data_IF_972325408702
#
_entry.id   IF_972325408702
#
_cell.length_a   1.000
_cell.length_b   1.000
_cell.length_c   1.000
_cell.angle_alpha   90.00
_cell.angle_beta   90.00
_cell.angle_gamma   90.00
#
_symmetry.space_group_name_H-M   'P 1'
#
loop_
_entity.id
_entity.type
_entity.pdbx_description
1 polymer ?
#
# COMPACT_ATOMS: atom_id res chain seq x y z
N UNK A 1 -14.41 -24.38 -1.32
CA UNK A 1 -14.30 -22.78 -0.80
C UNK A 1 -13.58 -22.30 -2.13
N UNK A 2 -14.34 -21.39 -3.01
CA UNK A 2 -13.99 -20.32 -4.33
C UNK A 2 -12.66 -19.51 -3.72
N UNK A 3 -11.64 -20.62 -4.65
CA UNK A 3 -10.45 -19.83 -4.96
C UNK A 3 -10.23 -18.49 -5.35
N UNK A 4 -10.61 -17.45 -4.95
CA UNK A 4 -10.84 -16.13 -5.06
C UNK A 4 -9.00 -15.65 -5.88
N UNK A 5 -9.26 -15.38 -7.42
CA UNK A 5 -8.09 -14.82 -8.13
C UNK A 5 -7.17 -14.22 -7.05
N UNK A 6 -5.97 -13.89 -7.11
CA UNK A 6 -5.02 -13.04 -6.42
C UNK A 6 -5.30 -11.62 -7.03
N UNK A 7 -5.97 -11.25 -7.70
CA UNK A 7 -5.74 -10.27 -8.32
C UNK A 7 -7.08 -9.44 -7.56
N UNK A 8 -7.90 -10.02 -7.55
CA UNK A 8 -9.14 -9.78 -6.68
C UNK A 8 -9.01 -9.56 -5.12
N UNK A 9 -7.81 -10.38 -4.56
CA UNK A 9 -7.54 -10.25 -3.23
C UNK A 9 -6.94 -9.11 -2.79
N UNK A 10 -5.38 -8.65 -3.61
CA UNK A 10 -4.92 -7.38 -3.52
C UNK A 10 -5.83 -6.18 -3.12
N UNK A 11 -6.75 -6.15 -4.02
CA UNK A 11 -7.77 -5.33 -4.14
C UNK A 11 -8.79 -5.22 -2.94
N UNK A 12 -9.16 -6.33 -2.53
CA UNK A 12 -9.74 -6.20 -1.04
C UNK A 12 -8.96 -5.96 -0.04
N UNK A 13 -7.77 -5.99 -0.16
CA UNK A 13 -6.94 -5.69 1.17
C UNK A 13 -6.74 -4.01 1.09
N UNK A 14 -6.71 -3.63 0.27
CA UNK A 14 -7.48 -1.80 -0.51
C UNK A 14 -8.53 -1.55 0.33
N UNK A 15 -9.31 -2.39 -0.20
CA UNK A 15 -11.20 -1.87 -0.04
C UNK A 15 -11.54 -2.47 1.82
N UNK A 16 -10.38 -3.41 2.52
CA UNK A 16 -10.34 -4.03 3.68
C UNK A 16 -9.98 -2.12 4.83
N UNK A 17 -8.82 -2.20 4.08
CA UNK A 17 -8.25 -0.37 4.63
C UNK A 17 -9.35 0.67 4.80
N UNK A 18 -9.65 0.39 3.06
CA UNK A 18 -10.22 1.89 3.28
C UNK A 18 -12.13 1.80 4.12
N UNK A 19 -12.40 0.70 4.58
CA UNK A 19 -13.10 0.06 5.08
C UNK A 19 -13.19 0.29 6.77
N UNK A 20 -12.07 0.08 6.93
CA UNK A 20 -11.45 0.36 8.21
C UNK A 20 -11.78 -0.95 9.16
N UNK A 21 -11.95 -2.16 8.69
CA UNK A 21 -12.23 -3.48 9.40
C UNK A 21 -11.35 -4.17 9.78
N UNK A 22 -9.96 -3.76 9.92
CA UNK A 22 -9.15 -4.39 10.64
C UNK A 22 -8.26 -5.28 9.83
N UNK A 23 -8.98 -5.99 8.91
CA UNK A 23 -8.65 -7.42 8.11
C UNK A 23 -7.66 -7.39 7.28
N UNK A 24 -7.04 -6.36 6.68
CA UNK A 24 -5.97 -5.60 5.55
C UNK A 24 -4.94 -6.42 5.83
N UNK A 25 -4.11 -6.72 7.15
CA UNK A 25 -3.57 -7.09 7.60
C UNK A 25 -3.30 -8.59 6.91
N UNK A 26 -4.08 -9.86 7.99
CA UNK A 26 -4.47 -10.95 7.55
C UNK A 26 -4.79 -10.73 6.28
N UNK A 27 -5.38 -10.87 5.45
CA UNK A 27 -5.51 -10.59 3.86
C UNK A 27 -4.06 -10.32 3.40
N UNK A 28 -3.44 -9.72 3.88
CA UNK A 28 -2.13 -9.42 3.36
C UNK A 28 -0.83 -10.63 3.48
N UNK A 29 -1.02 -10.61 4.68
CA UNK A 29 -0.34 -11.98 5.06
C UNK A 29 -0.78 -13.63 4.30
N UNK A 30 -2.28 -13.56 3.96
CA UNK A 30 -2.41 -14.76 3.14
C UNK A 30 -2.31 -14.69 1.83
N UNK A 31 -2.70 -13.76 1.05
CA UNK A 31 -2.00 -13.56 -0.42
C UNK A 31 -0.41 -13.51 -0.54
N UNK A 32 0.79 -13.34 0.83
CA UNK A 32 2.09 -13.41 0.72
C UNK A 32 2.01 -15.11 0.94
N UNK A 33 0.93 -16.01 0.97
CA UNK A 33 1.37 -17.16 1.06
C UNK A 33 1.02 -18.06 0.10
N UNK A 34 0.14 -17.47 -0.66
CA UNK A 34 -0.36 -18.10 -2.04
C UNK A 34 0.69 -18.03 -3.06
N UNK A 35 0.86 -19.74 -3.28
CA UNK A 35 1.25 -19.69 -4.61
C UNK A 35 1.83 -19.06 -5.53
N UNK A 36 0.43 -19.02 -6.16
CA UNK A 36 -0.69 -18.59 -7.62
C UNK A 36 -0.49 -17.05 -6.95
N UNK A 37 0.20 -16.02 -5.95
CA UNK A 37 0.56 -14.49 -6.06
C UNK A 37 1.55 -14.42 -6.84
N UNK A 38 1.04 -12.66 -7.50
CA UNK A 38 2.03 -12.10 -8.33
C UNK A 38 2.54 -11.63 -7.61
N UNK A 39 4.54 -11.18 -7.70
CA UNK A 39 4.40 -9.81 -7.01
C UNK A 39 3.99 -8.36 -6.52
N UNK A 40 2.97 -8.10 -7.73
CA UNK A 40 2.16 -6.99 -7.48
C UNK A 40 0.70 -7.29 -7.01
N UNK A 41 0.17 -8.56 -6.62
CA UNK A 41 -0.74 -9.08 -5.84
C UNK A 41 0.11 -8.65 -4.67
N UNK A 42 1.01 -9.39 -3.96
CA UNK A 42 1.73 -8.88 -2.69
C UNK A 42 1.92 -7.77 -2.51
N UNK A 43 2.81 -7.30 -3.28
CA UNK A 43 2.81 -5.74 -2.96
C UNK A 43 1.28 -4.58 -2.85
N UNK A 44 0.34 -4.63 -3.38
CA UNK A 44 -0.52 -4.28 -3.16
C UNK A 44 -0.93 -4.24 -1.95
N UNK A 45 -1.07 -5.56 -1.62
CA UNK A 45 -1.83 -6.01 -0.42
C UNK A 45 -1.08 -5.83 0.61
N UNK A 46 0.60 -5.83 1.16
CA UNK A 46 1.37 -4.96 1.76
C UNK A 46 0.89 -3.15 1.79
N UNK A 47 0.78 -3.01 0.57
CA UNK A 47 0.23 -1.22 0.90
C UNK A 47 -1.21 -1.15 1.14
N UNK A 48 -2.38 -1.97 0.91
CA UNK A 48 -3.31 -2.15 1.99
C UNK A 48 -3.26 -2.57 3.85
N UNK A 49 -2.13 -2.95 4.24
CA UNK A 49 -1.70 -3.60 5.68
C UNK A 49 -1.31 -2.52 5.96
N UNK A 50 -0.14 -1.53 5.04
CA UNK A 50 0.52 -0.29 5.83
C UNK A 50 -0.49 0.96 5.75
N UNK A 51 -1.68 0.90 4.87
CA UNK A 51 -2.26 1.88 5.68
C UNK A 51 -2.94 1.84 5.93
N UNK A 52 -3.57 0.61 6.57
CA UNK A 52 -4.49 0.17 7.86
C UNK A 52 -3.65 0.75 9.10
N UNK A 53 -2.39 -0.05 9.01
CA UNK A 53 -1.40 0.21 10.17
C UNK A 53 -0.73 1.41 10.96
N UNK A 54 -1.23 2.44 9.62
CA UNK A 54 -1.08 3.90 9.61
C UNK A 54 -1.96 4.68 10.67
N UNK A 55 -3.41 3.59 10.76
CA UNK A 55 -4.44 4.20 11.60
C UNK A 55 -4.36 4.14 13.16
N UNK A 56 -3.53 3.10 13.48
CA UNK A 56 -3.90 2.52 14.55
C UNK A 56 -2.53 2.92 15.66
N UNK A 57 -2.85 3.42 16.85
CA UNK A 57 -2.25 4.13 17.59
C UNK A 57 -0.71 3.41 18.09
N UNK A 58 -0.28 2.07 17.45
CA UNK A 58 0.60 1.77 17.78
C UNK A 58 1.09 0.89 16.43
N UNK A 59 0.56 1.50 15.35
CA UNK A 59 1.06 0.23 14.27
C UNK A 59 2.25 1.24 13.49
N UNK A 60 2.90 2.39 13.43
CA UNK A 60 3.91 2.82 12.53
C UNK A 60 4.58 1.81 12.56
N UNK A 61 5.66 1.26 13.47
CA UNK A 61 6.21 0.19 12.65
C UNK A 61 5.85 -1.21 11.76
N UNK A 62 4.70 -1.54 12.16
CA UNK A 62 3.92 -2.06 11.11
C UNK A 62 3.97 -1.77 9.80
N UNK A 63 3.37 -0.47 9.90
CA UNK A 63 3.54 0.69 8.18
C UNK A 63 4.46 0.49 7.93
N UNK A 64 5.51 0.76 8.55
CA UNK A 64 6.71 1.10 7.90
C UNK A 64 7.30 -0.40 7.21
N UNK A 65 7.01 -1.44 8.27
CA UNK A 65 7.51 -2.66 7.41
C UNK A 65 6.53 -3.20 6.45
N UNK A 66 5.27 -2.94 6.07
CA UNK A 66 4.50 -3.36 4.84
C UNK A 66 4.90 -2.57 4.16
N UNK A 67 5.40 -0.98 4.70
CA UNK A 67 5.97 -0.17 2.85
C UNK A 67 7.36 -0.81 2.18
N UNK A 68 8.00 -1.56 3.48
CA UNK A 68 9.77 -2.09 3.11
C UNK A 68 9.04 -2.97 2.28
N UNK A 69 8.79 -4.26 2.69
CA UNK A 69 8.31 -5.31 1.82
C UNK A 69 7.78 -5.04 0.60
N UNK A 70 6.67 -3.60 0.42
CA UNK A 70 6.18 -3.72 -0.81
C UNK A 70 7.05 -3.35 -2.02
N UNK A 71 8.18 -2.05 -1.40
CA UNK A 71 8.98 -2.06 -2.07
C UNK A 71 10.23 -3.07 -2.75
N UNK A 72 10.54 -3.87 -1.61
CA UNK A 72 11.31 -4.75 -1.96
C UNK A 72 11.10 -5.91 -3.17
N UNK A 73 9.31 -5.83 -2.72
CA UNK A 73 8.66 -6.82 -4.29
C UNK A 73 8.52 -6.37 -5.28
N UNK A 74 8.70 -5.01 -6.26
CA UNK A 74 8.66 -4.37 -6.67
C UNK A 74 10.04 -3.64 -7.79
N UNK A 75 11.00 -3.83 -6.63
CA UNK A 75 12.38 -3.64 -6.99
C UNK A 75 13.34 -3.77 -8.25
N UNK A 76 12.69 -5.36 -8.33
CA UNK A 76 13.64 -5.88 -9.27
C UNK A 76 12.49 -6.39 -10.88
N UNK A 77 11.49 -6.11 -10.49
CA UNK A 77 11.27 -5.83 -11.92
C UNK A 77 10.83 -4.90 -13.03
N UNK A 78 11.33 -4.27 -12.96
CA UNK A 78 11.67 -3.09 -13.81
C UNK A 78 10.18 -2.17 -14.13
N UNK A 79 9.06 -2.72 -13.55
CA UNK A 79 7.75 -2.10 -13.17
C UNK A 79 7.71 -0.82 -13.12
N UNK A 80 8.29 0.80 -13.53
CA UNK A 80 7.75 1.59 -13.04
C UNK A 80 6.54 2.22 -12.49
N UNK A 81 5.66 1.63 -12.99
CA UNK A 81 4.12 1.72 -12.51
C UNK A 81 3.84 1.53 -11.15
N UNK A 82 4.54 -0.10 -10.86
CA UNK A 82 4.15 -0.39 -9.36
C UNK A 82 4.87 -0.07 -8.66
N UNK A 83 6.38 0.79 -9.01
CA UNK A 83 7.12 1.32 -7.80
C UNK A 83 6.66 2.56 -7.52
N UNK A 84 6.00 3.50 -8.62
CA UNK A 84 5.15 4.68 -8.47
C UNK A 84 4.06 4.54 -7.39
N UNK A 85 3.60 3.75 -7.60
CA UNK A 85 2.29 3.64 -6.72
C UNK A 85 3.04 2.76 -5.25
N UNK A 86 3.59 1.86 -5.28
CA UNK A 86 4.32 1.90 -3.83
C UNK A 86 4.94 3.15 -2.79
N UNK A 87 5.67 3.82 -3.84
CA UNK A 87 6.42 5.03 -2.94
C UNK A 87 5.01 6.50 -3.04
N UNK A 88 4.03 6.53 -3.47
CA UNK A 88 2.81 6.59 -3.25
C UNK A 88 2.51 6.66 -2.44
N UNK A 89 1.77 5.25 -2.00
CA UNK A 89 1.36 4.99 -0.64
C UNK A 89 2.56 5.34 0.35
N UNK A 90 3.44 5.15 0.55
CA UNK A 90 4.74 5.28 1.51
C UNK A 90 4.74 6.75 1.92
N UNK A 91 4.54 7.74 0.82
CA UNK A 91 4.23 9.08 0.95
C UNK A 91 2.61 9.18 1.95
N UNK A 92 1.97 8.56 1.61
CA UNK A 92 0.46 8.90 2.51
C UNK A 92 0.74 8.61 3.67
N UNK A 93 1.42 7.30 3.79
CA UNK A 93 1.77 6.28 5.10
C UNK A 93 2.68 7.50 5.91
N UNK A 94 3.90 8.19 5.51
CA UNK A 94 4.53 9.04 6.17
C UNK A 94 3.81 10.19 6.95
N UNK A 95 3.24 10.61 5.84
CA UNK A 95 2.03 11.87 6.19
C UNK A 95 1.20 11.57 7.45
N UNK A 96 0.35 10.61 7.17
CA UNK A 96 -0.25 10.05 8.40
C UNK A 96 0.18 9.48 9.29
N UNK A 97 1.58 9.46 9.77
CA UNK A 97 2.38 9.16 10.82
C UNK A 97 3.12 10.60 11.22
N UNK A 98 3.20 11.28 10.41
CA UNK A 98 3.58 12.77 11.01
C UNK A 98 4.96 12.91 10.75
N UNK A 99 5.42 11.59 9.68
CA UNK A 99 7.18 11.19 9.44
C UNK A 99 7.91 12.47 9.40
N UNK A 100 8.80 12.95 10.06
CA UNK A 100 9.96 13.84 9.52
C UNK A 100 10.54 14.09 7.82
N UNK A 101 10.32 13.04 6.90
CA UNK A 101 10.61 13.01 6.03
C UNK A 101 9.55 12.68 4.92
N UNK A 102 8.25 13.06 5.91
CA UNK A 102 6.94 12.85 4.72
C UNK A 102 7.16 14.28 3.34
N UNK A 103 7.55 15.46 3.69
CA UNK A 103 8.09 16.23 2.33
C UNK A 103 8.61 15.06 1.29
N UNK A 104 9.95 14.34 1.83
CA UNK A 104 10.74 13.75 1.19
C UNK A 104 10.24 13.01 0.18
N UNK A 105 9.75 11.89 0.57
CA UNK A 105 8.89 10.87 0.40
C UNK A 105 7.80 11.66 -0.80
N UNK A 106 7.21 11.95 -0.70
CA UNK A 106 6.14 12.69 -1.43
C UNK A 106 6.90 13.20 -2.42
N UNK A 107 7.91 14.66 -2.78
CA UNK A 107 8.71 14.79 -3.71
C UNK A 107 9.34 13.50 -4.75
N UNK A 108 9.75 12.55 -4.15
CA UNK A 108 10.53 11.47 -4.64
C UNK A 108 8.67 10.81 -5.06
N UNK A 109 7.93 10.51 -4.76
CA UNK A 109 6.73 10.27 -5.30
C UNK A 109 6.37 10.75 -6.60
N UNK A 110 6.04 11.91 -6.34
CA UNK A 110 5.57 12.86 -7.53
C UNK A 110 6.42 13.09 -8.56
N UNK A 111 8.12 12.65 -8.90
CA UNK A 111 9.05 12.81 -9.35
C UNK A 111 8.89 11.08 -10.31
N UNK A 112 8.54 10.45 -9.48
CA UNK A 112 8.44 9.32 -10.51
C UNK A 112 7.59 9.30 -11.26
N UNK A 113 6.01 9.46 -10.73
CA UNK A 113 4.86 10.26 -11.56
C UNK A 113 5.14 11.02 -12.67
N UNK A 114 5.85 12.02 -12.43
CA UNK A 114 6.26 12.93 -13.70
C UNK A 114 7.13 12.45 -14.32
N UNK A 115 7.96 11.30 -14.61
CA UNK A 115 8.47 10.50 -15.48
C UNK A 115 7.88 9.64 -16.42
N UNK A 116 6.55 9.40 -15.44
CA UNK A 116 5.50 8.43 -16.65
C UNK A 116 4.64 8.97 -17.22
N UNK A 117 4.14 10.86 -16.87
CA UNK A 117 3.55 11.35 -17.64
C UNK A 117 2.24 10.77 -17.50
N UNK A 118 2.20 10.85 -15.89
CA UNK A 118 0.48 10.42 -15.89
C UNK A 118 0.59 10.95 -14.55
N UNK A 119 -0.85 11.25 -14.04
CA UNK A 119 -1.41 12.26 -12.87
C UNK A 119 -1.85 10.59 -12.02
N UNK A 120 -1.60 10.55 -10.59
CA UNK A 120 -2.00 9.79 -10.27
C UNK A 120 -2.99 9.88 -8.98
N UNK A 121 -4.10 10.86 -9.48
CA UNK A 121 -5.10 11.56 -8.82
C UNK A 121 -5.85 10.14 -8.29
N UNK A 122 -6.46 9.50 -9.09
CA UNK A 122 -7.17 8.04 -8.39
C UNK A 122 -6.29 7.33 -7.43
N UNK A 123 -5.31 6.87 -7.67
CA UNK A 123 -4.13 6.46 -6.37
C UNK A 123 -4.28 7.29 -5.01
N UNK A 124 -3.98 8.69 -5.23
CA UNK A 124 -3.98 9.98 -4.25
C UNK A 124 -5.41 9.99 -3.58
N UNK A 125 -6.76 9.54 -3.94
CA UNK A 125 -7.87 9.72 -3.51
C UNK A 125 -8.00 8.70 -2.64
N UNK A 126 -7.46 7.08 -3.50
CA UNK A 126 -8.01 6.09 -2.29
C UNK A 126 -7.26 6.04 -1.64
N UNK A 127 -5.23 6.40 -1.36
CA UNK A 127 -4.91 6.68 -0.11
C UNK A 127 -5.09 6.92 0.98
N UNK A 128 -5.72 8.28 0.47
CA UNK A 128 -6.61 9.37 1.77
C UNK A 128 -7.92 9.07 2.49
N UNK A 129 -8.25 7.87 1.48
CA UNK A 129 -9.64 7.11 2.09
C UNK A 129 -9.18 6.28 2.99
N UNK A 130 -8.31 4.94 2.72
CA UNK A 130 -7.30 4.36 3.87
C UNK A 130 -7.53 4.68 4.83
N UNK A 131 -6.11 5.67 4.64
CA UNK A 131 -5.19 6.56 6.00
C UNK A 131 -6.24 7.21 6.63
N UNK A 132 -7.42 7.65 6.22
CA UNK A 132 -8.33 8.37 7.34
C UNK A 132 -9.44 7.22 8.12
N UNK A 133 -9.74 6.36 7.52
CA UNK A 133 -10.52 5.14 7.99
C UNK A 133 -10.38 4.56 9.80
N UNK A 134 -10.93 4.84 10.51
CA UNK A 134 -10.66 4.21 12.34
C UNK A 134 -11.21 3.11 12.23
N UNK A 135 -10.02 2.15 12.95
CA UNK A 135 -11.18 1.01 12.89
C UNK A 135 -11.75 0.89 13.90
N UNK A 136 -12.88 -0.09 12.96
CA UNK A 136 -14.65 -0.10 13.89
C UNK A 136 -14.34 -1.28 15.14
#
# INVERSE_FOLDING_TARGET
PDHLDPNVSAARALVAAAAGTGDAGALADEIGERERATYLDRALANVGAALAAATADTGAAEASRRISLARSLVHDTQDAVAVAVVELAAAAVARRLGATEADEVAAHAEHLWGRLHVEPVGWERAFALATRSVPT
#
